data_IF_101844018591
#
_entry.id   IF_101844018591
#
_cell.length_a   1.000
_cell.length_b   1.000
_cell.length_c   1.000
_cell.angle_alpha   90.00
_cell.angle_beta   90.00
_cell.angle_gamma   90.00
#
_symmetry.space_group_name_H-M   'P 1'
#
loop_
_entity.id
_entity.type
_entity.pdbx_description
1 polymer ?
#
# COMPACT_ATOMS: atom_id res chain seq x y z
N UNK A 1 -1.57 -25.19 1.33
CA UNK A 1 -2.12 -24.56 2.60
C UNK A 1 -2.48 -23.38 2.06
N UNK A 2 -3.48 -23.28 3.70
CA UNK A 2 -4.07 -21.54 3.66
C UNK A 2 -3.27 -20.37 3.17
N UNK A 3 -2.04 -20.69 3.76
CA UNK A 3 -1.30 -19.33 3.49
C UNK A 3 -0.91 -19.25 1.60
N UNK A 4 -0.68 -20.27 0.95
CA UNK A 4 -1.04 -20.62 -0.48
C UNK A 4 -2.09 -20.30 -1.35
N UNK A 5 -3.46 -20.08 -0.41
CA UNK A 5 -4.61 -20.04 -1.06
C UNK A 5 -4.62 -18.56 -0.69
N UNK A 6 -4.20 -18.11 0.43
CA UNK A 6 -4.00 -16.43 0.28
C UNK A 6 -3.92 -15.39 -0.72
N UNK A 7 -1.94 -16.11 -1.18
CA UNK A 7 -1.67 -15.60 -2.35
C UNK A 7 -2.07 -16.10 -3.10
N UNK A 8 -3.12 -16.86 -3.84
CA UNK A 8 -3.72 -17.17 -4.80
C UNK A 8 -4.93 -15.96 -5.01
N UNK A 9 -5.98 -15.59 -3.75
CA UNK A 9 -6.58 -15.05 -3.56
C UNK A 9 -6.01 -13.16 -3.86
N UNK A 10 -4.58 -13.09 -3.24
CA UNK A 10 -3.73 -11.68 -3.39
C UNK A 10 -3.90 -11.91 -5.05
N UNK A 11 -2.90 -12.84 -5.37
CA UNK A 11 -2.52 -12.39 -7.45
C UNK A 11 -4.04 -12.33 -7.68
N UNK A 12 -5.50 -13.07 -7.47
CA UNK A 12 -6.51 -12.78 -8.53
C UNK A 12 -7.23 -11.60 -7.89
N UNK A 13 -7.12 -10.94 -6.96
CA UNK A 13 -7.43 -9.26 -6.94
C UNK A 13 -6.26 -8.78 -7.69
N UNK A 14 -5.35 -8.86 -7.63
CA UNK A 14 -4.47 -7.86 -8.46
C UNK A 14 -4.83 -8.04 -10.31
N UNK A 15 -5.24 -8.94 -10.99
CA UNK A 15 -5.83 -9.19 -11.83
C UNK A 15 -7.22 -8.87 -11.95
N UNK A 16 -8.33 -8.84 -11.29
CA UNK A 16 -9.35 -8.02 -10.90
C UNK A 16 -8.87 -6.75 -11.10
N UNK A 17 -8.12 -6.33 -10.34
CA UNK A 17 -7.77 -4.32 -10.06
C UNK A 17 -7.79 -3.93 -11.70
N UNK A 18 -6.54 -4.65 -12.03
CA UNK A 18 -5.65 -4.30 -13.53
C UNK A 18 -6.90 -4.15 -14.59
N UNK A 19 -7.58 -5.53 -14.66
CA UNK A 19 -9.29 -5.11 -15.40
C UNK A 19 -9.88 -4.05 -15.66
N UNK A 20 -9.92 -3.75 -13.92
CA UNK A 20 -10.79 -2.79 -13.51
C UNK A 20 -10.23 -1.22 -14.13
N UNK A 21 -9.19 -0.83 -13.67
CA UNK A 21 -8.56 0.36 -13.83
C UNK A 21 -7.34 0.25 -15.11
N UNK A 22 -6.85 -0.82 -15.54
CA UNK A 22 -5.75 -0.93 -16.53
C UNK A 22 -4.50 -0.66 -15.87
N UNK A 23 -4.24 -0.71 -14.44
CA UNK A 23 -2.48 -0.20 -13.68
C UNK A 23 -3.19 -1.65 -12.23
N UNK A 24 -1.95 -1.58 -11.84
CA UNK A 24 -1.89 -2.46 -10.70
C UNK A 24 -2.19 -1.34 -9.75
N UNK A 25 -2.59 -1.55 -8.32
CA UNK A 25 -2.82 -0.87 -7.53
C UNK A 25 -1.53 -0.11 -6.77
N UNK A 26 -1.04 1.28 -6.46
CA UNK A 26 -0.18 1.81 -6.28
C UNK A 26 0.45 1.46 -4.57
N UNK A 27 1.91 0.55 -4.81
CA UNK A 27 2.80 0.86 -3.40
C UNK A 27 3.28 2.02 -3.25
N UNK A 28 2.88 2.65 -1.70
CA UNK A 28 2.93 3.79 -1.38
C UNK A 28 1.98 4.51 -2.28
N UNK A 29 0.86 4.07 -2.04
CA UNK A 29 0.01 5.32 -2.17
C UNK A 29 -1.02 6.18 -1.46
N UNK A 30 -1.86 6.82 -2.26
CA UNK A 30 -2.96 7.53 -1.25
C UNK A 30 -3.04 9.25 -1.59
N UNK A 31 -3.33 9.55 -0.36
CA UNK A 31 -3.40 11.24 -0.29
C UNK A 31 -2.26 12.11 0.22
N UNK A 32 -2.19 13.06 0.04
CA UNK A 32 -0.70 13.91 0.38
C UNK A 32 -1.64 15.33 0.20
N UNK A 33 -1.90 15.99 1.08
CA UNK A 33 -2.90 17.27 1.25
C UNK A 33 -2.34 18.07 2.42
N UNK A 34 -1.32 18.03 3.04
CA UNK A 34 -0.86 18.67 4.34
C UNK A 34 0.52 19.38 4.01
N UNK A 35 1.03 19.53 2.50
CA UNK A 35 2.00 19.76 1.96
C UNK A 35 3.54 20.39 2.41
N UNK A 36 3.62 18.45 2.23
CA UNK A 36 4.86 18.58 2.82
C UNK A 36 5.31 18.62 4.49
N UNK A 37 5.30 19.29 5.26
CA UNK A 37 5.17 19.39 6.49
C UNK A 37 5.78 18.24 7.07
N UNK A 38 6.87 17.74 7.62
CA UNK A 38 7.40 16.59 8.89
C UNK A 38 7.99 15.59 7.32
N UNK A 39 8.12 15.39 6.32
CA UNK A 39 8.10 14.58 5.96
C UNK A 39 7.49 13.61 5.87
N UNK A 40 8.25 12.10 5.08
CA UNK A 40 7.34 10.56 4.74
C UNK A 40 6.61 10.20 6.18
N UNK A 41 7.17 10.01 7.23
CA UNK A 41 6.93 9.79 8.29
C UNK A 41 6.62 10.36 9.41
N UNK A 42 6.03 11.40 9.53
CA UNK A 42 5.24 12.36 10.15
C UNK A 42 3.65 11.98 10.37
N UNK A 43 3.65 11.75 11.41
CA UNK A 43 1.69 11.81 11.38
C UNK A 43 1.11 12.77 10.85
N UNK A 44 -0.11 12.20 10.41
CA UNK A 44 -1.31 13.25 9.97
C UNK A 44 -2.39 12.77 10.49
N UNK A 45 -3.40 13.71 11.02
CA UNK A 45 -4.72 13.09 10.88
C UNK A 45 -5.68 13.74 9.64
N UNK A 46 -4.77 14.93 8.85
CA UNK A 46 -5.44 15.11 7.38
C UNK A 46 -5.42 14.55 6.01
N UNK A 47 -4.51 13.43 6.24
CA UNK A 47 -3.95 12.72 4.90
C UNK A 47 -3.36 11.74 5.59
N UNK A 48 -2.73 10.57 4.50
CA UNK A 48 -2.31 9.49 4.81
C UNK A 48 -0.59 9.15 4.32
N UNK A 49 -0.41 10.61 3.74
CA UNK A 49 1.15 10.84 3.53
C UNK A 49 1.87 10.06 2.46
N UNK A 50 0.87 9.46 1.15
CA UNK A 50 1.36 8.43 0.40
C UNK A 50 2.05 6.95 1.15
N UNK A 51 1.05 6.93 2.20
CA UNK A 51 2.06 5.69 3.14
C UNK A 51 0.84 4.25 2.88
N UNK A 52 -0.25 4.17 2.16
CA UNK A 52 -0.93 3.03 1.83
C UNK A 52 -0.07 2.04 0.98
N UNK A 53 -0.53 1.27 1.51
CA UNK A 53 0.17 -0.33 0.81
C UNK A 53 -0.68 -0.11 -0.44
N UNK A 54 -0.14 -1.11 -0.99
CA UNK A 54 -0.69 -1.73 -2.23
C UNK A 54 -2.22 -2.83 -2.19
N UNK A 55 -2.58 -3.21 -0.88
CA UNK A 55 -3.02 -4.17 -0.20
C UNK A 55 -4.44 -3.19 0.02
N UNK A 56 -4.28 -1.86 0.01
CA UNK A 56 -5.16 -1.15 0.57
C UNK A 56 -6.38 -1.38 -0.76
N UNK A 57 -5.66 -0.94 -1.47
CA UNK A 57 -6.30 -0.89 -3.03
C UNK A 57 -7.21 -2.25 -3.55
N UNK A 58 -6.95 -3.35 -2.83
CA UNK A 58 -7.35 -4.82 -3.30
C UNK A 58 -8.65 -4.92 -2.37
N UNK A 59 -8.88 -4.21 -1.32
CA UNK A 59 -9.97 -4.69 -0.42
C UNK A 59 -11.24 -4.77 -1.48
N UNK A 60 -11.69 -4.29 -2.12
CA UNK A 60 -12.59 -4.43 -3.03
C UNK A 60 -13.08 -5.66 -4.07
N UNK A 61 -11.72 -6.44 -4.32
CA UNK A 61 -11.50 -7.33 -4.81
C UNK A 61 -10.90 -8.49 -4.15
N UNK A 62 -11.04 -8.48 -2.44
CA UNK A 62 -10.71 -9.71 -1.51
C UNK A 62 -12.12 -9.74 -0.59
N UNK A 63 -13.77 -9.48 -0.96
CA UNK A 63 -14.45 -9.25 -0.44
C UNK A 63 -14.28 -8.26 0.80
N UNK A 64 -13.31 -7.16 1.09
CA UNK A 64 -13.63 -6.60 1.63
C UNK A 64 -14.13 -4.83 1.42
N UNK A 65 -15.24 -5.18 0.86
CA UNK A 65 -16.19 -4.04 0.23
C UNK A 65 -16.45 -2.42 1.80
N UNK A 66 -17.27 -3.57 2.28
CA UNK A 66 -17.62 -2.50 3.73
C UNK A 66 -16.36 -1.55 4.48
N UNK A 67 -14.96 -2.56 4.37
CA UNK A 67 -13.82 -2.10 4.93
C UNK A 67 -13.52 -0.77 4.04
N UNK A 68 -13.24 -1.39 2.72
CA UNK A 68 -13.17 0.17 1.46
C UNK A 68 -13.90 1.14 1.56
N UNK A 69 -15.15 1.17 1.95
CA UNK A 69 -15.97 2.27 1.94
C UNK A 69 -15.90 3.27 3.35
N UNK A 70 -15.22 2.02 4.28
CA UNK A 70 -14.89 2.90 5.65
C UNK A 70 -14.00 3.63 5.05
N UNK A 71 -12.56 3.16 4.28
CA UNK A 71 -11.27 3.82 4.16
C UNK A 71 -11.82 4.91 3.22
N UNK A 72 -12.65 4.43 1.89
CA UNK A 72 -13.04 5.65 1.17
C UNK A 72 -13.38 7.07 1.53
N UNK A 73 -14.17 6.53 2.55
CA UNK A 73 -15.14 7.68 2.96
C UNK A 73 -14.61 8.48 4.05
N UNK A 74 -13.95 7.87 4.67
CA UNK A 74 -12.99 8.26 5.81
C UNK A 74 -14.03 8.28 6.88
N UNK A 75 -13.97 8.69 8.27
CA UNK A 75 -14.96 9.17 9.37
C UNK A 75 -15.03 9.73 9.71
N UNK A 76 -16.44 10.30 9.69
CA UNK A 76 -16.61 11.59 10.23
C UNK A 76 -17.33 11.87 11.42
N UNK A 77 -17.08 10.64 12.03
CA UNK A 77 -18.23 10.60 13.55
C UNK A 77 -17.13 10.30 14.54
N UNK A 78 -15.35 10.31 14.47
CA UNK A 78 -14.30 10.11 15.15
C UNK A 78 -14.17 12.18 15.66
N UNK A 79 -13.96 12.30 16.83
CA UNK A 79 -13.89 13.61 17.12
C UNK A 79 -12.40 13.72 17.24
N UNK A 80 -11.94 13.48 16.28
CA UNK A 80 -10.25 14.01 16.12
C UNK A 80 -9.75 15.35 15.71
N UNK A 81 -9.24 15.94 16.62
CA UNK A 81 -8.71 17.29 16.52
C UNK A 81 -7.51 17.07 14.72
N UNK A 82 -8.09 18.49 13.84
CA UNK A 82 -8.94 19.37 13.62
C UNK A 82 -10.20 19.02 13.67
N UNK A 83 -10.73 18.06 12.93
CA UNK A 83 -12.25 17.41 12.96
C UNK A 83 -12.35 15.70 12.72
N UNK A 84 -11.88 14.98 11.94
CA UNK A 84 -12.70 14.08 11.74
C UNK A 84 -11.52 13.40 10.55
N UNK A 85 -11.39 11.89 10.34
CA UNK A 85 -10.59 11.38 9.36
C UNK A 85 -10.92 11.46 7.94
N UNK A 86 -9.99 11.87 7.54
CA UNK A 86 -10.86 12.26 5.61
C UNK A 86 -11.09 10.79 5.16
N UNK A 87 -11.47 11.43 3.67
CA UNK A 87 -11.49 10.61 2.95
C UNK A 87 -10.34 9.73 2.66
N UNK A 88 -9.85 8.35 2.74
CA UNK A 88 -8.82 7.61 2.59
C UNK A 88 -7.93 7.41 3.25
N UNK A 89 -8.33 7.96 4.79
CA UNK A 89 -8.04 8.00 6.47
C UNK A 89 -6.57 8.22 6.19
N UNK A 90 -6.67 8.44 7.49
CA UNK A 90 -4.89 9.21 8.22
C UNK A 90 -3.79 8.44 7.55
N UNK A 91 -2.53 8.93 8.54
CA UNK A 91 -1.72 8.09 8.27
C UNK A 91 -1.65 6.93 8.86
N UNK A 92 -1.17 6.07 8.55
CA UNK A 92 -0.91 4.18 9.13
C UNK A 92 -1.09 3.96 10.71
N UNK A 93 -0.33 5.08 11.50
CA UNK A 93 0.13 4.85 12.64
C UNK A 93 -0.40 5.28 13.74
N UNK A 94 -2.28 6.26 13.14
CA UNK A 94 -3.26 6.41 13.82
C UNK A 94 -3.86 5.17 14.24
N UNK A 95 -4.06 4.48 14.99
CA UNK A 95 -4.53 3.32 15.62
C UNK A 95 -5.91 3.75 15.98
N UNK A 96 -6.67 4.67 16.12
CA UNK A 96 -7.69 5.30 16.36
C UNK A 96 -8.59 5.18 15.19
N UNK A 97 -8.40 5.53 13.69
CA UNK A 97 -8.50 4.62 12.58
C UNK A 97 -9.32 3.14 12.39
N UNK A 98 -10.02 3.19 12.48
CA UNK A 98 -10.75 1.00 12.99
C UNK A 98 -10.05 0.22 11.57
N UNK A 99 -10.19 0.88 10.53
CA UNK A 99 -9.89 0.44 9.58
C UNK A 99 -7.80 0.10 9.68
N UNK A 100 -7.20 0.49 10.04
CA UNK A 100 -5.74 0.31 10.31
C UNK A 100 -5.60 -0.96 11.24
N UNK A 101 -6.39 -0.83 12.34
CA UNK A 101 -5.98 -1.84 13.57
C UNK A 101 -7.07 -3.16 13.15
N UNK A 102 -7.90 -2.99 11.93
CA UNK A 102 -8.31 -4.00 11.42
C UNK A 102 -7.64 -5.51 10.76
N UNK A 103 -7.37 -6.95 11.34
CA UNK A 103 -6.81 -7.72 10.77
C UNK A 103 -7.96 -8.40 9.86
N UNK A 104 -7.22 -8.60 8.12
CA UNK A 104 -7.89 -9.36 7.46
C UNK A 104 -7.52 -11.06 6.90
N UNK A 105 -8.29 -11.67 7.14
CA UNK A 105 -7.55 -13.01 7.23
C UNK A 105 -7.56 -13.48 5.58
N UNK A 106 -7.50 -12.88 4.81
CA UNK A 106 -6.81 -12.99 3.19
C UNK A 106 -5.77 -12.18 3.07
N UNK A 107 -5.22 -11.79 4.45
CA UNK A 107 -3.59 -11.05 3.97
C UNK A 107 -2.70 -11.72 5.95
N UNK A 108 -3.26 -12.47 5.95
CA UNK A 108 -3.06 -13.08 7.27
C UNK A 108 -2.34 -14.40 7.15
N UNK A 109 -1.40 -15.47 7.33
CA UNK A 109 -0.89 -16.85 7.03
C UNK A 109 -1.35 -16.90 8.15
N UNK A 110 -2.44 -18.12 8.60
CA UNK A 110 -2.66 -19.06 9.67
C UNK A 110 -1.47 -19.46 10.61
N UNK A 111 -0.28 -19.81 10.07
CA UNK A 111 0.66 -20.23 10.09
C UNK A 111 1.62 -19.33 10.95
N UNK A 112 1.30 -18.06 11.32
CA UNK A 112 2.00 -16.66 11.90
C UNK A 112 1.69 -16.64 12.90
N UNK A 113 1.98 -17.10 14.35
CA UNK A 113 1.39 -16.34 15.10
C UNK A 113 1.82 -15.23 15.90
N UNK A 114 1.87 -14.24 15.11
CA UNK A 114 1.71 -13.16 15.65
C UNK A 114 0.32 -12.32 15.93
N UNK A 115 0.43 -11.62 17.18
CA UNK A 115 -0.84 -11.39 17.25
C UNK A 115 -1.05 -10.40 18.12
N UNK A 116 -1.92 -8.85 18.11
CA UNK A 116 -1.88 -7.96 18.83
C UNK A 116 -0.57 -6.67 18.56
N UNK A 117 -0.46 -5.17 19.48
CA UNK A 117 -0.01 -4.70 19.52
C UNK A 117 1.58 -4.86 19.46
N UNK A 118 3.13 -4.48 19.24
CA UNK A 118 2.31 -2.81 18.68
C UNK A 118 2.26 -2.85 17.23
N UNK A 119 1.74 -3.86 16.26
CA UNK A 119 1.57 -3.80 14.86
C UNK A 119 0.19 -3.20 14.90
N UNK A 120 -0.27 -2.62 14.04
CA UNK A 120 -2.02 -2.49 13.71
C UNK A 120 -2.11 -3.53 12.66
N UNK A 121 -3.32 -3.55 12.23
CA UNK A 121 -3.87 -4.69 11.18
C UNK A 121 -2.44 -5.59 10.33
N UNK A 122 -2.23 -6.54 10.55
CA UNK A 122 -1.04 -7.17 10.04
C UNK A 122 -1.72 -7.94 8.83
N UNK A 123 -0.11 -7.93 8.07
CA UNK A 123 -0.05 -8.99 7.03
C UNK A 123 1.11 -9.54 6.72
N UNK A 124 0.91 -10.64 6.24
CA UNK A 124 2.17 -11.47 5.71
C UNK A 124 2.38 -11.11 4.47
N UNK A 125 2.07 -10.23 3.63
CA UNK A 125 2.08 -10.30 2.48
C UNK A 125 2.57 -9.03 1.80
N UNK A 126 3.81 -9.18 0.95
CA UNK A 126 4.43 -7.64 0.61
C UNK A 126 4.57 -7.92 -0.81
N UNK A 127 4.65 -6.63 -1.34
CA UNK A 127 4.88 -6.46 -2.40
C UNK A 127 6.62 -6.43 -3.14
N UNK A 128 6.53 -6.93 -4.57
CA UNK A 128 7.72 -7.20 -4.85
C UNK A 128 8.38 -5.38 -5.47
N UNK A 129 9.36 -5.01 -5.04
CA UNK A 129 9.74 -3.61 -5.54
C UNK A 129 11.42 -4.38 -6.18
N UNK A 130 11.56 -5.48 -6.25
CA UNK A 130 12.84 -5.28 -6.95
C UNK A 130 14.18 -5.58 -5.44
N UNK A 131 15.05 -5.98 -5.90
CA UNK A 131 16.22 -6.20 -5.23
C UNK A 131 17.23 -5.15 -4.81
N UNK A 132 16.79 -3.77 -4.97
CA UNK A 132 17.44 -2.78 -4.58
C UNK A 132 16.91 -2.28 -3.52
N UNK A 133 17.18 -1.74 -2.18
CA UNK A 133 16.91 -0.84 -1.41
C UNK A 133 16.52 0.12 -1.95
N UNK A 134 17.43 0.97 -2.13
CA UNK A 134 17.61 2.38 -2.83
C UNK A 134 16.22 2.83 -3.47
N UNK A 135 15.51 3.97 -2.52
CA UNK A 135 14.76 4.77 -3.61
C UNK A 135 13.21 3.92 -2.62
N UNK A 136 13.01 2.58 -2.19
CA UNK A 136 12.06 1.97 -1.56
C UNK A 136 11.07 2.62 -0.65
N UNK A 137 11.28 3.77 0.14
CA UNK A 137 10.46 4.28 0.65
C UNK A 137 10.20 6.04 0.05
N UNK A 138 10.81 6.42 -0.54
CA UNK A 138 10.29 7.27 -1.11
C UNK A 138 10.08 7.75 -3.08
N UNK A 139 9.90 6.96 -3.36
CA UNK A 139 9.85 6.69 -4.65
C UNK A 139 10.87 7.38 -5.63
N UNK A 140 10.56 8.54 -6.72
CA UNK A 140 11.57 9.43 -7.14
C UNK A 140 11.08 11.12 -6.29
N UNK A 141 10.41 10.70 -5.30
CA UNK A 141 10.72 12.19 -4.24
C UNK A 141 12.42 11.76 -3.18
N UNK A 142 12.10 13.32 -2.75
CA UNK A 142 13.35 13.26 -2.16
C UNK A 142 12.40 13.13 -0.13
N UNK A 143 13.70 12.98 0.59
CA UNK A 143 12.63 13.17 2.27
C UNK A 143 11.86 14.18 2.42
N UNK A 144 11.58 15.16 2.19
CA UNK A 144 10.57 16.54 2.24
C UNK A 144 9.66 16.73 1.00
N UNK A 145 9.52 15.23 0.33
CA UNK A 145 8.55 15.25 -0.91
C UNK A 145 8.83 15.88 -1.81
N UNK A 146 9.82 16.47 -2.42
CA UNK A 146 10.21 18.08 -3.17
C UNK A 146 10.05 16.77 -4.40
N UNK A 147 9.42 17.19 -5.66
CA UNK A 147 8.88 17.26 -6.79
C UNK A 147 10.17 16.11 -7.31
N UNK A 148 10.12 15.03 -8.30
CA UNK A 148 11.07 14.27 -8.79
C UNK A 148 11.92 15.13 -9.92
N UNK A 149 12.53 14.80 -9.60
CA UNK A 149 13.70 16.00 -11.11
C UNK A 149 14.16 14.08 -12.12
N UNK A 150 15.15 14.18 -12.83
CA UNK A 150 15.62 13.15 -13.68
C UNK A 150 16.98 12.59 -13.21
N UNK A 151 17.60 13.17 -12.49
CA UNK A 151 18.26 12.32 -11.74
C UNK A 151 17.54 11.24 -10.92
N UNK A 152 16.69 11.50 -10.06
CA UNK A 152 15.90 10.94 -9.15
C UNK A 152 15.10 9.80 -9.63
N UNK A 153 14.19 10.64 -10.74
CA UNK A 153 13.34 9.00 -11.83
C UNK A 153 14.52 8.06 -12.20
N UNK A 154 16.04 8.61 -12.90
CA UNK A 154 16.95 7.40 -13.00
C UNK A 154 17.13 6.36 -11.82
N UNK A 155 17.59 6.71 -10.87
CA UNK A 155 17.88 6.13 -9.78
C UNK A 155 16.75 5.12 -9.71
N UNK A 156 15.51 5.95 -9.08
CA UNK A 156 14.21 4.99 -9.67
C UNK A 156 14.21 3.56 -9.86
N UNK A 157 14.15 4.12 -11.46
CA UNK A 157 14.18 3.28 -12.90
C UNK A 157 15.34 2.19 -12.39
N UNK A 158 16.68 2.41 -11.96
CA UNK A 158 17.81 1.49 -11.99
C UNK A 158 17.83 0.64 -10.51
N UNK A 159 17.14 1.15 -9.51
CA UNK A 159 17.02 0.46 -7.95
C UNK A 159 15.32 -0.57 -7.97
N UNK A 160 14.75 0.10 -8.34
CA UNK A 160 13.32 -0.70 -8.29
C UNK A 160 12.46 -0.96 -9.93
N UNK A 161 13.00 -2.33 -9.83
CA UNK A 161 13.13 -3.39 -10.95
C UNK A 161 11.92 -4.62 -10.75
N UNK A 162 11.48 -4.10 -9.93
CA UNK A 162 10.40 -5.00 -9.03
C UNK A 162 8.59 -4.56 -9.88
N UNK A 163 7.73 -5.62 -9.64
CA UNK A 163 6.70 -5.23 -10.43
C UNK A 163 6.15 -3.84 -9.81
N UNK A 164 6.27 -3.66 -8.38
CA UNK A 164 5.41 -2.75 -7.76
C UNK A 164 7.02 -1.61 -8.19
N UNK A 165 6.25 -0.15 -7.86
CA UNK A 165 7.16 0.78 -7.72
C UNK A 165 6.57 2.13 -7.23
N UNK A 166 7.28 2.04 -5.94
CA UNK A 166 6.68 2.99 -5.19
C UNK A 166 6.48 4.60 -5.58
N UNK A 167 4.71 5.20 -5.16
CA UNK A 167 4.00 5.98 -5.54
C UNK A 167 3.83 6.14 -7.41
N UNK A 168 4.47 4.28 -8.10
CA UNK A 168 3.93 5.21 -9.28
C UNK A 168 3.21 4.14 -9.44
N UNK A 169 2.15 4.19 -10.77
CA UNK A 169 1.19 3.19 -11.11
C UNK A 169 1.62 2.17 -12.27
N UNK A 170 1.82 1.05 -11.94
CA UNK A 170 3.07 -0.30 -12.92
C UNK A 170 1.32 -0.53 -13.55
N UNK A 171 1.65 -1.63 -14.75
CA UNK A 171 0.73 -2.36 -15.30
C UNK A 171 1.66 -3.44 -15.68
N UNK A 172 0.58 -4.59 -16.60
CA UNK A 172 1.08 -5.83 -16.84
C UNK A 172 1.94 -5.88 -17.78
N UNK A 173 1.90 -4.94 -18.77
CA UNK A 173 2.44 -4.45 -20.09
C UNK A 173 3.82 -4.32 -19.99
N UNK A 174 4.45 -3.64 -18.75
CA UNK A 174 5.72 -2.93 -18.09
C UNK A 174 7.05 -4.24 -17.85
N UNK A 175 5.83 -5.29 -18.02
CA UNK A 175 6.68 -6.86 -17.74
C UNK A 175 7.21 -7.28 -18.68
N UNK A 176 8.32 -6.87 -18.72
CA UNK A 176 9.57 -7.55 -20.05
C UNK A 176 9.85 -8.93 -20.39
N UNK A 177 10.16 -9.14 -19.17
CA UNK A 177 10.40 -10.97 -18.72
C UNK A 177 9.36 -11.70 -19.18
N UNK A 178 8.04 -11.28 -19.26
CA UNK A 178 7.20 -11.86 -19.05
C UNK A 178 5.88 -12.54 -17.29
N UNK A 179 5.06 -12.25 -17.81
CA UNK A 179 3.89 -12.17 -15.93
C UNK A 179 4.53 -13.92 -15.53
N UNK A 180 4.17 -14.75 -15.87
CA UNK A 180 4.92 -16.17 -15.87
C UNK A 180 6.16 -16.38 -14.82
N UNK A 181 7.02 -15.14 -14.92
CA UNK A 181 8.73 -15.50 -14.50
C UNK A 181 9.17 -14.29 -13.70
N UNK A 182 7.96 -13.07 -13.29
CA UNK A 182 7.54 -11.94 -12.43
C UNK A 182 7.05 -12.42 -11.15
N UNK A 183 7.87 -11.90 -10.12
CA UNK A 183 7.13 -11.86 -8.95
C UNK A 183 6.55 -10.64 -8.62
N UNK A 184 5.23 -10.90 -8.33
CA UNK A 184 4.82 -9.75 -7.94
C UNK A 184 4.27 -9.04 -6.40
N UNK A 185 4.61 -10.81 -5.78
CA UNK A 185 4.09 -10.26 -4.11
C UNK A 185 3.97 -11.88 -3.81
N UNK A 186 4.88 -11.90 -2.54
CA UNK A 186 5.53 -12.73 -1.70
C UNK A 186 4.85 -12.77 -0.06
N UNK A 187 4.84 -13.57 0.16
CA UNK A 187 5.06 -14.45 1.82
C UNK A 187 5.99 -13.87 3.03
N UNK A 188 5.83 -13.05 3.54
CA UNK A 188 6.53 -12.60 4.51
C UNK A 188 6.79 -13.09 6.15
N UNK A 189 7.64 -13.80 6.78
CA UNK A 189 7.27 -13.99 8.56
C UNK A 189 6.74 -12.98 9.09
#
# INVERSE_FOLDING_TARGET
SSCKNNVKQIGLALHNYHSAYNQLPVQRGGTDGSGYLGGHYASSNIDNRLQLSFLVGLMPFIEQTALWEHISNGDPTLPVAPNFYPPMGPTPNRATFVPWVTEIPAFRCPSDPGTGLPANGRTNYAACMGDAIEKGNSGAYDWNMTPPNSSRIERLRASQRGMFVPMESTKFRDVLDGLSNTLMCGEIP
#
